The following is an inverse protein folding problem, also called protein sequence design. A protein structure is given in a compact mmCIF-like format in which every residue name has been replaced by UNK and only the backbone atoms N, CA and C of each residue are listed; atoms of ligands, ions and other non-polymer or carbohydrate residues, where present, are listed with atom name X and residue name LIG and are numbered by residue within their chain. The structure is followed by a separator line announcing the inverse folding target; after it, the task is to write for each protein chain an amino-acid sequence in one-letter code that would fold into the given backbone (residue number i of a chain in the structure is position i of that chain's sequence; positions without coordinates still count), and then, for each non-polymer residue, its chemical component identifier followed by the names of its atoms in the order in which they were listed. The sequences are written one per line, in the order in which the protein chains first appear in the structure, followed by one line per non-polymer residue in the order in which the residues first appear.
data_IF_198357543575
#
_entry.id   IF_198357543575
#
_cell.length_a   1.000
_cell.length_b   1.000
_cell.length_c   1.000
_cell.angle_alpha   90.00
_cell.angle_beta   90.00
_cell.angle_gamma   90.00
#
_symmetry.space_group_name_H-M   'P 1'
#
loop_
_entity.id
_entity.type
_entity.pdbx_description
1 polymer ?
#
# COMPACT_ATOMS: atom_id res chain seq x y z
N UNK A 1 1.36 34.72 -11.89
CA UNK A 1 0.60 33.25 -11.21
C UNK A 1 1.98 32.90 -11.39
N UNK A 2 2.21 32.51 -10.30
CA UNK A 2 3.83 31.93 -9.85
C UNK A 2 4.41 30.60 -10.10
N UNK A 3 2.62 29.86 -9.25
CA UNK A 3 3.03 28.06 -9.36
C UNK A 3 2.09 27.76 -9.80
N UNK A 4 1.36 28.62 -10.94
CA UNK A 4 0.16 27.47 -12.06
C UNK A 4 -1.00 26.90 -10.87
N UNK A 5 -1.13 27.05 -9.67
CA UNK A 5 -2.19 26.41 -8.59
C UNK A 5 -3.08 27.71 -8.80
N UNK A 6 -4.52 27.38 -8.85
CA UNK A 6 -5.57 28.01 -8.04
C UNK A 6 -5.61 28.41 -6.84
N UNK A 7 -5.41 29.81 -6.51
CA UNK A 7 -5.73 30.74 -5.38
C UNK A 7 -6.56 30.01 -4.46
N UNK A 8 -7.50 29.41 -4.45
CA UNK A 8 -8.35 28.53 -2.97
C UNK A 8 -7.21 27.37 -2.97
N UNK A 9 -6.62 26.54 -3.11
CA UNK A 9 -5.69 25.41 -3.42
C UNK A 9 -4.57 25.85 -2.30
N UNK A 10 -4.14 27.06 -2.71
CA UNK A 10 -2.90 27.69 -1.65
C UNK A 10 -3.14 28.16 -0.37
N UNK A 11 -5.13 28.93 -0.85
CA UNK A 11 -5.05 29.17 0.60
C UNK A 11 -5.96 27.81 1.70
N UNK A 12 -6.41 26.87 1.15
CA UNK A 12 -6.56 25.46 1.86
C UNK A 12 -5.17 24.68 2.44
N UNK A 13 -4.29 24.89 1.77
CA UNK A 13 -2.36 24.48 2.34
C UNK A 13 -2.27 25.49 3.27
N UNK A 14 -2.28 26.74 3.74
CA UNK A 14 -2.13 27.89 4.47
C UNK A 14 -2.84 27.40 5.12
N UNK A 15 -3.93 27.54 5.19
CA UNK A 15 -4.78 26.90 6.67
C UNK A 15 -4.37 25.51 7.10
N UNK A 16 -3.84 24.93 6.57
CA UNK A 16 -4.07 23.70 6.75
C UNK A 16 -5.39 22.36 7.07
N UNK A 17 -5.78 23.08 5.97
CA UNK A 17 -7.17 22.00 5.66
C UNK A 17 -6.97 20.93 4.73
N UNK A 18 -5.47 20.79 3.77
CA UNK A 18 -4.73 19.92 3.22
C UNK A 18 -4.36 18.69 3.96
N UNK A 19 -4.92 17.23 3.60
CA UNK A 19 -4.43 16.55 4.41
C UNK A 19 -2.78 16.21 3.79
N UNK A 20 -2.36 15.45 5.54
CA UNK A 20 -0.76 14.88 4.96
C UNK A 20 -0.66 13.97 3.93
N UNK A 21 0.18 14.08 2.78
CA UNK A 21 0.50 13.09 2.04
C UNK A 21 0.54 12.03 2.54
N UNK A 22 0.75 11.58 3.12
CA UNK A 22 1.10 10.40 4.53
C UNK A 22 -0.42 9.81 4.45
N UNK A 23 -1.31 10.27 5.55
CA UNK A 23 -2.72 10.47 5.19
C UNK A 23 -3.40 10.23 3.90
N UNK A 24 -2.92 10.88 3.12
CA UNK A 24 -3.86 10.57 2.08
C UNK A 24 -3.56 8.81 0.80
N UNK A 25 -2.19 8.77 1.80
CA UNK A 25 -1.56 7.30 0.93
C UNK A 25 -2.12 6.14 1.77
N UNK A 26 -2.64 6.74 3.45
CA UNK A 26 -3.12 5.48 3.87
C UNK A 26 -4.49 5.79 3.53
N UNK A 27 -5.31 5.85 3.73
CA UNK A 27 -6.86 6.59 3.60
C UNK A 27 -7.15 5.63 1.91
N UNK A 28 -6.37 6.01 0.91
CA UNK A 28 -6.30 5.12 -0.08
C UNK A 28 -5.16 3.62 -0.58
N UNK A 29 -4.83 2.63 0.18
CA UNK A 29 -4.40 1.75 0.40
C UNK A 29 -5.55 0.59 0.76
N UNK A 30 -5.72 -0.40 -0.06
CA UNK A 30 -6.45 -1.24 -0.22
C UNK A 30 -6.99 -2.20 1.30
N UNK A 31 -6.07 -2.41 1.87
CA UNK A 31 -5.73 -2.97 3.02
C UNK A 31 -5.61 -2.22 4.16
N UNK A 32 -6.63 -2.22 5.40
CA UNK A 32 -6.53 -1.83 6.69
C UNK A 32 -5.09 -2.31 6.99
N UNK A 33 -4.47 -1.45 7.99
CA UNK A 33 -3.52 -2.04 8.60
C UNK A 33 -3.50 -3.00 9.52
N UNK A 34 -4.53 -3.63 9.95
CA UNK A 34 -4.73 -4.57 10.69
C UNK A 34 -4.61 -6.07 9.47
N UNK A 35 -4.94 -5.55 8.63
CA UNK A 35 -4.89 -6.79 7.51
C UNK A 35 -3.70 -6.82 7.02
N UNK A 36 -2.83 -6.03 7.11
CA UNK A 36 -2.06 -5.65 6.43
C UNK A 36 -0.80 -6.38 7.44
N UNK A 37 -1.06 -6.09 8.72
CA UNK A 37 0.31 -6.72 10.05
C UNK A 37 -0.42 -8.34 9.89
N UNK A 38 -1.28 -8.98 9.32
CA UNK A 38 -2.22 -10.24 9.42
C UNK A 38 -1.37 -10.92 8.13
N UNK A 39 -1.14 -10.07 7.17
CA UNK A 39 -0.42 -10.69 5.69
C UNK A 39 0.68 -10.84 5.99
N UNK A 40 1.20 -9.60 6.48
CA UNK A 40 2.58 -9.81 6.76
C UNK A 40 3.30 -11.03 7.23
N UNK A 41 2.50 -11.03 8.76
CA UNK A 41 2.71 -12.42 9.21
C UNK A 41 2.71 -14.01 8.85
N UNK A 42 1.93 -13.69 8.03
CA UNK A 42 1.58 -15.08 6.97
C UNK A 42 2.56 -15.22 6.25
N UNK A 43 3.68 -14.06 5.59
CA UNK A 43 4.31 -14.28 4.33
C UNK A 43 5.53 -14.71 5.21
N UNK A 44 5.44 -14.02 6.74
CA UNK A 44 6.63 -14.94 7.65
C UNK A 44 7.13 -15.37 8.16
N UNK A 45 5.95 -16.36 7.99
CA UNK A 45 5.47 -17.86 8.16
C UNK A 45 5.97 -18.63 7.13
N UNK A 46 5.18 -18.40 5.99
CA UNK A 46 6.17 -18.70 4.65
C UNK A 46 7.55 -19.11 4.54
N UNK A 47 8.15 -18.05 4.59
CA UNK A 47 9.57 -17.73 4.31
C UNK A 47 9.93 -18.18 5.40
N UNK A 48 9.85 -18.82 6.66
CA UNK A 48 10.38 -19.61 7.38
C UNK A 48 10.51 -21.14 7.08
N UNK A 49 9.54 -21.66 6.23
CA UNK A 49 8.99 -23.00 5.31
C UNK A 49 9.96 -22.82 4.19
N UNK A 50 10.90 -22.01 3.86
CA UNK A 50 11.95 -22.00 2.49
C UNK A 50 10.71 -21.92 1.70
N UNK A 51 10.02 -21.58 1.46
CA UNK A 51 9.14 -20.61 0.31
C UNK A 51 9.29 -19.45 -0.20
N UNK A 52 9.98 -18.74 -1.10
CA UNK A 52 10.12 -17.69 -1.65
C UNK A 52 8.50 -17.05 -1.94
N UNK A 53 8.08 -16.08 -0.63
CA UNK A 53 7.02 -15.63 -1.34
C UNK A 53 6.98 -14.64 -2.61
N UNK A 54 6.36 -15.51 -3.84
CA UNK A 54 5.99 -15.29 -4.81
C UNK A 54 4.96 -13.58 -5.01
N UNK A 55 5.48 -12.84 -5.94
CA UNK A 55 4.34 -11.84 -6.33
C UNK A 55 2.57 -12.68 -6.28
N UNK A 56 2.71 -13.57 -7.15
CA UNK A 56 1.36 -13.99 -7.40
C UNK A 56 0.61 -14.32 -6.43
N UNK A 57 1.83 -14.88 -5.24
CA UNK A 57 0.86 -15.64 -4.14
C UNK A 57 0.14 -14.27 -2.80
N UNK A 58 1.33 -13.13 -2.64
CA UNK A 58 0.76 -12.29 -1.78
C UNK A 58 -0.39 -11.93 -2.77
N UNK A 59 -0.39 -11.74 -3.77
CA UNK A 59 -1.84 -11.26 -4.68
C UNK A 59 -2.84 -11.58 -4.41
N UNK A 60 -3.11 -13.43 -4.40
CA UNK A 60 -3.92 -14.47 -4.25
C UNK A 60 -4.49 -14.46 -2.73
N UNK A 61 -3.50 -14.03 -1.90
CA UNK A 61 -4.16 -13.82 -0.48
C UNK A 61 -4.83 -12.87 -0.02
N UNK A 62 -4.20 -11.58 -0.79
CA UNK A 62 -4.73 -10.03 -0.93
C UNK A 62 -6.24 -10.10 -1.76
N UNK A 63 -6.28 -10.94 -2.34
CA UNK A 63 -7.76 -11.18 -3.34
C UNK A 63 -8.57 -11.85 -2.41
N UNK A 64 -7.91 -13.06 -1.89
CA UNK A 64 -8.92 -13.67 -0.83
C UNK A 64 -9.39 -12.91 0.51
N UNK A 65 -8.52 -12.14 0.94
CA UNK A 65 -9.14 -11.26 2.13
C UNK A 65 -9.47 -10.06 1.90
N UNK A 66 -9.84 -9.53 0.71
CA UNK A 66 -10.73 -8.50 0.58
C UNK A 66 -11.69 -8.80 -0.61
N UNK A 67 -12.00 -10.09 -1.00
CA UNK A 67 -13.00 -10.92 -1.83
C UNK A 67 -13.19 -9.78 -3.26
N UNK A 68 -12.06 -9.35 -3.42
CA UNK A 68 -12.14 -8.83 -4.92
C UNK A 68 -10.70 -9.23 -5.49
N UNK A 69 -11.36 -8.52 -6.75
CA UNK A 69 -9.46 -8.48 -7.98
C UNK A 69 -8.67 -7.42 -7.49
N UNK A 70 -7.52 -8.03 -6.98
CA UNK A 70 -6.37 -7.23 -6.73
C UNK A 70 -5.51 -7.10 -8.13
N UNK A 71 -5.18 -5.75 -8.56
CA UNK A 71 -4.51 -5.57 -9.47
C UNK A 71 -2.67 -5.86 -9.53
N UNK A 72 -2.27 -6.10 -10.19
CA UNK A 72 -0.29 -6.78 -9.74
C UNK A 72 -0.31 -5.51 -9.84
N UNK A 73 -0.12 -4.77 -10.26
CA UNK A 73 0.64 -2.87 -9.70
C UNK A 73 0.60 -3.07 -8.91
N UNK A 74 -0.37 -3.63 -7.38
CA UNK A 74 -0.51 -3.68 -6.10
C UNK A 74 0.55 -4.30 -5.17
N UNK A 75 0.35 -5.13 -5.66
CA UNK A 75 1.51 -6.58 -5.19
C UNK A 75 3.12 -5.74 -5.28
N UNK A 76 3.40 -5.60 -6.42
CA UNK A 76 4.90 -4.82 -6.59
C UNK A 76 5.06 -3.49 -5.49
N UNK A 77 4.02 -2.51 -5.43
CA UNK A 77 3.65 -1.51 -4.77
C UNK A 77 3.49 -1.65 -3.10
N UNK A 78 3.10 -2.57 -2.60
CA UNK A 78 2.92 -3.41 -1.30
C UNK A 78 4.22 -4.08 -0.92
N UNK A 79 5.01 -5.09 -1.86
CA UNK A 79 6.23 -5.36 -2.11
C UNK A 79 7.63 -4.06 -1.33
N UNK A 80 7.48 -3.42 -2.15
CA UNK A 80 8.29 -1.96 -2.24
C UNK A 80 8.17 -1.30 -0.49
N UNK A 81 6.95 -1.31 -0.40
CA UNK A 81 6.40 -0.66 0.88
C UNK A 81 6.76 -1.67 1.76
N UNK A 82 7.13 -2.39 1.92
CA UNK A 82 7.39 -3.28 2.97
C UNK A 82 8.63 -3.81 2.87
N UNK A 83 9.82 -3.17 2.45
CA UNK A 83 11.05 -3.58 2.67
C UNK A 83 11.77 -4.96 2.53
N UNK A 84 10.66 -5.79 2.08
CA UNK A 84 11.06 -6.87 1.77
C UNK A 84 11.59 -7.46 0.39
N UNK A 85 12.78 -8.07 0.29
CA UNK A 85 13.56 -8.09 -0.70
C UNK A 85 13.10 -9.61 -1.43
N UNK A 86 11.91 -9.67 -2.08
CA UNK A 86 11.57 -11.11 -2.62
C UNK A 86 12.21 -11.35 -3.78
N UNK A 87 13.03 -12.29 -3.68
CA UNK A 87 14.10 -12.61 -5.32
C UNK A 87 12.70 -13.07 -6.23
N UNK A 88 13.11 -12.25 -7.28
CA UNK A 88 12.54 -12.24 -9.17
C UNK A 88 12.43 -13.56 -9.48
#
# INVERSE_FOLDING_TARGET
KKYGCNQSTLLRWHHGVCASRAQVYAEQQHLNTTQENELVKYIDALCKHSLPPTREIVRNFAAEILKQYVKKCWSDRFIEQLHIHLLS
#
